data_IF_180279501811
#
_entry.id   IF_180279501811
#
_cell.length_a   1.000
_cell.length_b   1.000
_cell.length_c   1.000
_cell.angle_alpha   90.00
_cell.angle_beta   90.00
_cell.angle_gamma   90.00
#
_symmetry.space_group_name_H-M   'P 1'
#
loop_
_entity.id
_entity.type
_entity.pdbx_description
1 polymer ?
#
# COMPACT_ATOMS: atom_id res chain seq x y z
N UNK A 1 5.74 3.70 -16.70
CA UNK A 1 4.77 5.65 -16.86
C UNK A 1 5.15 6.27 -15.75
N UNK A 2 5.27 7.92 -15.92
CA UNK A 2 5.96 8.49 -15.16
C UNK A 2 5.30 8.41 -13.26
N UNK A 3 4.05 7.95 -13.68
CA UNK A 3 3.23 7.95 -12.36
C UNK A 3 2.91 6.51 -11.60
N UNK A 4 3.79 5.84 -12.21
CA UNK A 4 3.76 4.14 -12.06
C UNK A 4 3.71 4.12 -10.51
N UNK A 5 3.12 3.03 -9.94
CA UNK A 5 2.99 3.14 -8.83
C UNK A 5 3.82 1.14 -8.01
N UNK A 6 4.33 1.50 -7.02
CA UNK A 6 5.00 0.47 -6.76
C UNK A 6 4.43 0.36 -5.29
N UNK A 7 4.16 -0.88 -4.68
CA UNK A 7 3.33 -1.64 -3.47
C UNK A 7 4.10 -2.12 -2.46
N UNK A 8 4.36 -2.28 -1.00
CA UNK A 8 5.06 -2.54 -0.82
C UNK A 8 4.31 -3.18 0.52
N UNK A 9 3.95 -4.47 0.78
CA UNK A 9 3.15 -4.91 1.83
C UNK A 9 3.91 -5.43 2.92
N UNK A 10 3.99 -4.69 4.26
CA UNK A 10 5.26 -5.11 5.23
C UNK A 10 4.25 -5.49 6.63
N UNK A 11 5.30 -5.92 7.13
CA UNK A 11 4.35 -6.35 8.42
C UNK A 11 5.63 -6.16 9.80
N UNK A 12 5.30 -5.52 11.09
CA UNK A 12 6.23 -6.08 12.40
C UNK A 12 6.17 -7.53 12.56
N UNK A 13 7.79 -7.56 13.39
CA UNK A 13 7.79 -9.08 13.39
C UNK A 13 6.90 -9.76 14.33
N UNK A 14 6.23 -9.12 15.38
CA UNK A 14 5.37 -9.96 15.73
C UNK A 14 3.94 -10.46 15.16
N UNK A 15 4.18 -9.68 13.51
CA UNK A 15 2.97 -9.82 13.34
C UNK A 15 1.23 -9.55 13.89
N UNK A 16 1.70 -8.61 14.81
CA UNK A 16 0.74 -7.28 15.14
C UNK A 16 -0.14 -6.48 14.61
N UNK A 17 1.16 -6.13 13.91
CA UNK A 17 0.33 -4.59 12.46
C UNK A 17 0.81 -5.40 11.09
N UNK A 18 -0.10 -4.58 10.47
CA UNK A 18 0.39 -4.56 8.76
C UNK A 18 0.43 -3.10 8.40
N UNK A 19 1.48 -3.18 6.82
CA UNK A 19 1.38 -2.00 6.27
C UNK A 19 1.35 -2.31 5.00
N UNK A 20 0.22 -1.51 4.19
CA UNK A 20 0.38 -1.34 2.88
C UNK A 20 1.23 0.22 2.48
N UNK A 21 2.41 0.66 1.65
CA UNK A 21 3.30 1.74 1.57
C UNK A 21 3.17 1.34 -0.42
N UNK A 22 2.79 2.55 -0.55
CA UNK A 22 2.40 2.95 -1.97
C UNK A 22 3.22 4.40 -2.23
N UNK A 23 4.21 4.02 -2.80
CA UNK A 23 5.01 5.16 -3.55
C UNK A 23 5.60 5.19 -4.78
N UNK A 24 5.62 6.30 -5.30
CA UNK A 24 6.36 6.46 -7.14
C UNK A 24 7.67 4.86 -7.56
N UNK A 25 7.48 4.62 -8.33
CA UNK A 25 7.66 3.24 -9.02
C UNK A 25 9.51 3.63 -8.85
N UNK A 26 9.99 5.17 -9.66
CA UNK A 26 11.33 6.08 -9.42
C UNK A 26 11.38 5.62 -7.81
N UNK A 27 10.62 5.78 -7.07
CA UNK A 27 11.54 6.31 -5.81
C UNK A 27 11.94 5.09 -4.93
N UNK A 28 12.84 4.86 -4.36
CA UNK A 28 13.38 4.17 -3.52
C UNK A 28 13.04 3.91 -1.83
N UNK A 29 12.36 3.01 -1.50
CA UNK A 29 12.22 3.32 -0.20
C UNK A 29 13.46 2.67 0.90
N UNK A 30 13.56 3.65 1.39
CA UNK A 30 14.89 2.64 2.75
C UNK A 30 13.60 2.14 3.62
N UNK A 31 12.87 1.34 3.98
CA UNK A 31 12.66 0.60 5.67
C UNK A 31 13.31 0.71 6.87
N UNK A 32 14.25 0.77 6.94
CA UNK A 32 15.24 0.68 8.40
C UNK A 32 14.95 2.95 8.34
N UNK A 33 14.85 3.90 7.50
CA UNK A 33 14.54 4.90 7.81
C UNK A 33 13.31 5.12 8.15
N UNK A 34 12.03 4.44 6.95
CA UNK A 34 11.08 4.38 7.44
C UNK A 34 10.48 4.02 8.77
N UNK A 35 11.14 2.99 8.69
CA UNK A 35 10.63 2.57 10.20
C UNK A 35 11.26 3.22 11.36
N UNK A 36 12.17 4.31 11.23
CA UNK A 36 12.68 5.67 12.27
C UNK A 36 11.45 6.17 12.59
N UNK A 37 11.72 6.84 10.99
CA UNK A 37 10.48 8.31 10.87
C UNK A 37 8.69 7.88 11.41
N UNK A 38 8.42 6.82 10.90
CA UNK A 38 6.73 6.47 11.47
C UNK A 38 7.31 5.60 12.83
N UNK A 39 8.07 6.01 13.81
CA UNK A 39 8.66 5.01 15.24
C UNK A 39 7.94 3.71 15.43
N UNK A 40 7.95 2.57 13.63
CA UNK A 40 7.62 0.99 13.49
C UNK A 40 8.47 0.28 14.64
N UNK A 41 8.20 -0.87 15.09
CA UNK A 41 8.48 -1.85 15.43
C UNK A 41 9.24 -2.67 14.36
N UNK A 42 10.37 -3.51 14.35
CA UNK A 42 11.03 -3.67 13.47
C UNK A 42 10.36 -4.56 12.49
N UNK A 43 10.33 -3.84 10.93
CA UNK A 43 9.28 -4.95 10.00
C UNK A 43 10.14 -5.57 8.73
N UNK A 44 9.51 -6.38 8.58
CA UNK A 44 9.90 -6.66 7.32
C UNK A 44 8.57 -7.29 6.29
N UNK A 45 9.05 -7.88 5.29
CA UNK A 45 7.87 -8.18 4.38
C UNK A 45 6.85 -9.17 5.04
N UNK A 46 5.70 -9.23 4.51
CA UNK A 46 4.74 -9.93 4.59
C UNK A 46 4.53 -11.61 4.12
N UNK A 47 4.57 -12.56 4.31
CA UNK A 47 3.96 -13.86 3.36
C UNK A 47 2.81 -13.93 2.15
N UNK A 48 3.34 -14.67 1.19
CA UNK A 48 2.28 -14.87 0.76
C UNK A 48 0.92 -15.29 1.48
N UNK A 49 0.75 -16.09 2.41
CA UNK A 49 0.42 -16.46 3.60
C UNK A 49 -0.61 -15.44 3.92
N UNK A 50 -0.03 -14.36 4.40
CA UNK A 50 -0.62 -13.39 4.94
C UNK A 50 -0.77 -11.99 3.41
N UNK A 51 -0.60 -12.27 2.87
CA UNK A 51 -1.52 -11.89 1.29
C UNK A 51 -2.31 -12.40 1.06
N UNK A 52 -2.79 -13.33 1.04
CA UNK A 52 -4.26 -14.07 1.09
C UNK A 52 -5.11 -13.87 1.97
N UNK A 53 -4.48 -14.28 3.42
CA UNK A 53 -5.39 -14.71 4.63
C UNK A 53 -5.96 -12.71 4.85
N UNK A 54 -5.47 -11.80 4.28
CA UNK A 54 -5.54 -10.45 4.59
C UNK A 54 -6.24 -9.74 3.24
N UNK A 55 -5.28 -9.73 2.52
CA UNK A 55 -5.80 -8.95 1.30
C UNK A 55 -6.52 -10.27 0.02
N UNK A 56 -6.64 -11.30 0.06
CA UNK A 56 -6.76 -11.95 -1.05
C UNK A 56 -6.38 -12.15 -2.28
N UNK A 57 -5.30 -11.83 -2.21
CA UNK A 57 -4.06 -11.53 -3.31
C UNK A 57 -3.03 -12.52 -3.90
N UNK A 58 -2.29 -12.64 -4.35
CA UNK A 58 -1.33 -13.49 -4.84
C UNK A 58 -0.15 -12.58 -4.61
N UNK A 59 1.27 -13.12 -4.73
CA UNK A 59 2.54 -11.87 -4.81
C UNK A 59 2.43 -11.74 -6.41
N UNK A 60 3.03 -10.47 -6.49
CA UNK A 60 3.17 -9.93 -7.78
C UNK A 60 1.86 -8.90 -7.89
N UNK A 61 0.51 -9.13 -7.32
CA UNK A 61 -0.55 -8.73 -7.88
C UNK A 61 -0.98 -7.26 -6.66
N UNK A 62 0.08 -6.77 -5.86
CA UNK A 62 -0.28 -6.09 -4.34
C UNK A 62 -0.50 -4.29 -5.45
N UNK A 63 -1.55 -3.97 -5.21
CA UNK A 63 -2.09 -2.52 -5.16
C UNK A 63 -2.72 -2.34 -4.50
N UNK A 64 -3.39 -0.92 -3.90
CA UNK A 64 -4.23 -0.25 -3.15
C UNK A 64 -5.43 -0.87 -2.94
N UNK A 65 -5.98 -1.09 -4.08
CA UNK A 65 -7.20 -1.82 -4.37
C UNK A 65 -7.48 -3.32 -3.67
N UNK A 66 -6.75 -3.88 -2.81
CA UNK A 66 -6.13 -4.81 -2.40
C UNK A 66 -6.85 -4.64 -0.64
N UNK A 67 -7.02 -3.44 -0.46
CA UNK A 67 -7.31 -3.19 0.52
C UNK A 67 -8.77 -3.24 0.93
N UNK A 68 -9.30 -2.86 0.10
CA UNK A 68 -11.13 -3.39 -0.48
C UNK A 68 -11.33 -4.85 0.21
N UNK A 69 -10.30 -5.67 0.56
CA UNK A 69 -10.38 -7.16 0.75
C UNK A 69 -10.35 -7.23 2.37
N UNK A 70 -9.68 -6.38 2.90
CA UNK A 70 -9.44 -6.28 4.38
C UNK A 70 -10.49 -5.90 4.92
N UNK A 71 -11.26 -6.93 5.52
CA UNK A 71 -12.56 -6.75 5.89
C UNK A 71 -12.70 -6.42 7.86
N UNK A 72 -11.16 -6.96 8.31
CA UNK A 72 -10.81 -6.53 9.69
C UNK A 72 -9.86 -5.20 9.52
N UNK A 73 -10.22 -4.60 8.34
CA UNK A 73 -9.10 -2.91 8.47
C UNK A 73 -7.68 -3.29 9.36
N UNK A 74 -7.10 -4.39 9.12
CA UNK A 74 -5.91 -4.69 9.95
C UNK A 74 -4.87 -4.05 9.40
N UNK A 75 -4.84 -3.25 8.17
CA UNK A 75 -3.83 -2.57 7.11
C UNK A 75 -3.44 -1.38 7.34
N UNK A 76 -2.73 -0.81 7.99
CA UNK A 76 -2.63 1.12 7.73
C UNK A 76 -1.86 1.49 6.32
N UNK A 77 -2.58 2.43 5.81
CA UNK A 77 -2.02 2.93 4.28
C UNK A 77 -1.54 3.89 4.39
N UNK A 78 -0.03 3.29 3.77
CA UNK A 78 1.17 5.00 3.82
C UNK A 78 1.21 5.16 2.32
N UNK A 79 0.38 6.38 1.86
CA UNK A 79 0.62 7.08 0.31
C UNK A 79 1.73 8.25 0.30
N UNK A 80 2.11 7.74 -0.71
CA UNK A 80 3.07 8.80 -1.07
C UNK A 80 2.24 10.50 -1.75
N UNK A 81 2.94 11.55 -1.03
CA UNK A 81 2.28 12.74 -1.16
C UNK A 81 2.67 13.40 -2.36
N UNK A 82 3.10 12.76 -3.48
CA UNK A 82 3.32 12.97 -4.36
C UNK A 82 1.79 12.64 -5.79
N UNK A 83 1.37 11.59 -4.83
CA UNK A 83 0.31 10.81 -5.67
C UNK A 83 -1.58 12.07 -5.17
N UNK A 84 -0.72 12.65 -4.22
CA UNK A 84 -2.34 13.97 -3.74
C UNK A 84 -3.11 14.49 -4.55
N UNK A 85 -2.16 15.11 -5.23
CA UNK A 85 -3.00 16.25 -6.40
C UNK A 85 -2.56 15.29 -7.40
N UNK A 86 -2.11 14.38 -7.93
CA UNK A 86 -1.77 13.48 -9.60
C UNK A 86 -2.16 12.29 -9.45
N UNK A 87 -2.41 11.88 -10.58
CA UNK A 87 -2.29 10.39 -11.19
C UNK A 87 -2.13 9.39 -10.60
N UNK A 88 -2.22 8.28 -10.29
CA UNK A 88 -1.35 7.41 -9.85
C UNK A 88 -1.98 5.90 -10.51
N UNK A 89 -1.17 5.17 -11.10
CA UNK A 89 -1.02 4.07 -12.34
C UNK A 89 -1.14 2.69 -11.71
N UNK A 90 -2.16 2.27 -11.34
CA UNK A 90 -2.39 0.95 -10.54
C UNK A 90 -2.80 -0.39 -11.18
N UNK A 91 -2.31 -1.33 -10.85
CA UNK A 91 -2.84 -2.43 -11.70
C UNK A 91 -4.21 -3.30 -10.83
N UNK A 92 -5.40 -3.22 -11.05
CA UNK A 92 -6.81 -3.14 -10.50
C UNK A 92 -6.69 -5.19 -10.47
N UNK A 93 -6.10 -5.70 -9.77
CA UNK A 93 -5.74 -7.12 -9.27
C UNK A 93 -5.70 -7.91 -10.21
N UNK A 94 -5.38 -7.95 -11.20
CA UNK A 94 -4.60 -8.72 -12.52
C UNK A 94 -3.46 -7.64 -13.05
N UNK A 95 -2.44 -7.70 -13.32
CA UNK A 95 -1.39 -7.12 -14.18
C UNK A 95 -1.27 -6.67 -15.76
N UNK A 96 -2.74 -7.21 -16.31
CA UNK A 96 -2.86 -6.99 -17.97
C UNK A 96 -3.46 -5.76 -17.78
N UNK A 97 -4.04 -4.99 -16.88
CA UNK A 97 -4.38 -3.52 -17.20
C UNK A 97 -4.04 -2.84 -15.82
N UNK A 98 -3.90 -1.32 -16.90
CA UNK A 98 -3.45 -0.43 -15.30
C UNK A 98 -4.96 0.59 -15.33
N UNK A 99 -4.96 0.92 -14.49
CA UNK A 99 -6.18 2.26 -13.99
C UNK A 99 -5.53 3.38 -13.69
N UNK A 100 -6.18 4.20 -14.63
CA UNK A 100 -5.67 5.69 -14.30
C UNK A 100 -6.30 6.28 -13.69
N UNK A 101 -6.40 7.37 -11.95
CA UNK A 101 -7.68 7.51 -11.45
C UNK A 101 -6.53 8.69 -10.28
N UNK A 102 -7.04 9.69 -10.32
CA UNK A 102 -6.88 10.60 -9.04
C UNK A 102 -6.35 10.08 -7.67
N UNK A 103 -5.03 10.27 -7.21
CA UNK A 103 -4.70 9.47 -5.88
C UNK A 103 -5.33 9.93 -4.68
N UNK A 104 -6.08 11.17 -4.45
CA UNK A 104 -7.03 11.70 -3.61
C UNK A 104 -8.46 10.95 -3.94
N UNK A 105 -8.84 10.29 -5.22
CA UNK A 105 -9.87 9.87 -5.27
C UNK A 105 -10.17 8.30 -4.84
N UNK A 106 -8.60 7.66 -5.07
CA UNK A 106 -7.85 6.23 -4.18
C UNK A 106 -7.93 6.74 -2.78
N UNK A 107 -7.35 7.96 -2.14
CA UNK A 107 -7.39 7.69 -1.36
C UNK A 107 -8.74 7.73 -0.35
N UNK A 108 -9.62 8.73 -1.08
CA UNK A 108 -11.22 8.64 -0.47
C UNK A 108 -11.73 7.41 -0.60
N UNK A 109 -12.01 6.55 -1.37
CA UNK A 109 -12.18 5.33 -1.20
C UNK A 109 -11.45 4.13 -0.25
N UNK A 110 -10.80 4.41 -0.28
CA UNK A 110 -9.64 3.36 0.93
C UNK A 110 -9.96 4.04 2.51
N UNK A 111 -10.70 5.10 2.78
CA UNK A 111 -11.00 5.99 3.85
C UNK A 111 -12.47 5.39 3.91
N UNK A 112 -13.32 5.69 3.16
CA UNK A 112 -14.87 5.28 3.10
C UNK A 112 -14.97 3.91 3.44
N UNK A 113 -14.01 3.00 2.88
CA UNK A 113 -14.05 1.54 3.41
C UNK A 113 -13.73 1.47 5.01
N UNK A 114 -13.15 2.49 5.49
CA UNK A 114 -12.49 2.03 6.97
C UNK A 114 -11.02 2.35 7.21
N UNK A 115 -10.42 2.08 6.50
CA UNK A 115 -8.86 1.91 6.60
C UNK A 115 -7.54 3.25 6.81
N UNK A 116 -7.44 3.47 7.69
CA UNK A 116 -6.43 4.07 8.14
C UNK A 116 -5.44 4.31 7.10
N UNK A 117 -5.49 6.09 6.62
CA UNK A 117 -4.27 6.27 5.45
C UNK A 117 -3.22 7.58 5.80
N UNK A 118 -1.89 7.27 5.47
CA UNK A 118 -1.39 8.42 6.22
C UNK A 118 -0.05 8.75 4.66
N UNK A 119 -0.54 10.46 4.30
CA UNK A 119 0.64 10.45 3.30
C UNK A 119 2.39 10.80 3.93
N UNK A 120 2.79 10.15 2.72
CA UNK A 120 4.20 10.00 3.20
C UNK A 120 5.03 11.00 2.51
N UNK A 121 6.61 11.20 2.60
CA UNK A 121 7.57 11.98 1.52
C UNK A 121 8.46 11.11 0.52
#
# INVERSE_FOLDING_TARGET
>A
PEWDAKNLFIRDHKREHYYLITVRGSKRVDLKQFRKDHNLKKISFGSEEELWDILKIKPGHVSPFCLLHDEARKVHYYIDVDYKDNLIGIHPNQNDATVWLQGKDLVKLIEEHGTIVEYIT
#
